data_IF_600858958666
#
_entry.id   IF_600858958666
#
_cell.length_a   1.000
_cell.length_b   1.000
_cell.length_c   1.000
_cell.angle_alpha   90.00
_cell.angle_beta   90.00
_cell.angle_gamma   90.00
#
_symmetry.space_group_name_H-M   'P 1'
#
loop_
_entity.id
_entity.type
_entity.pdbx_description
1 polymer ?
#
# COMPACT_ATOMS: atom_id res chain seq x y z
N UNK A 1 46.03 13.75 5.81
CA UNK A 1 44.90 12.50 4.83
C UNK A 1 45.51 12.45 3.17
N UNK A 2 46.24 11.15 3.30
CA UNK A 2 46.74 11.46 1.75
C UNK A 2 45.80 11.30 0.34
N UNK A 3 46.05 12.10 -0.57
CA UNK A 3 45.02 12.35 -1.84
C UNK A 3 44.39 10.83 -1.74
N UNK A 4 45.45 9.85 -1.86
CA UNK A 4 45.25 8.50 -2.57
C UNK A 4 43.82 7.84 -1.16
N UNK A 5 43.59 8.32 0.06
CA UNK A 5 42.83 7.63 0.76
C UNK A 5 41.31 8.33 0.71
N UNK A 6 41.50 9.77 0.73
CA UNK A 6 40.13 10.77 0.01
C UNK A 6 39.32 10.25 -1.13
N UNK A 7 40.32 10.13 -2.33
CA UNK A 7 40.04 9.71 -3.95
C UNK A 7 38.94 8.31 -3.68
N UNK A 8 39.53 7.21 -2.52
CA UNK A 8 39.14 6.16 -2.43
C UNK A 8 37.74 6.28 -1.46
N UNK A 9 37.99 6.93 -0.62
CA UNK A 9 36.73 6.87 -0.11
C UNK A 9 35.63 7.68 -0.80
N UNK A 10 35.59 8.31 -1.40
CA UNK A 10 34.52 9.07 -2.29
C UNK A 10 34.36 7.85 -3.49
N UNK A 11 34.91 7.18 -3.84
CA UNK A 11 34.75 6.41 -4.58
C UNK A 11 33.87 4.85 -4.21
N UNK A 12 34.10 4.19 -2.78
CA UNK A 12 33.34 3.29 -2.06
C UNK A 12 31.80 4.17 -1.68
N UNK A 13 31.86 5.15 -1.41
CA UNK A 13 30.60 6.37 -0.99
C UNK A 13 29.77 6.39 -2.14
N UNK A 14 30.49 6.23 -3.96
CA UNK A 14 29.45 6.64 -4.93
C UNK A 14 29.28 5.09 -5.37
N UNK A 15 30.07 3.91 -5.03
CA UNK A 15 29.16 3.12 -5.35
C UNK A 15 28.74 2.52 -4.29
N UNK A 16 28.08 2.66 -3.02
CA UNK A 16 27.19 2.63 -2.14
C UNK A 16 26.41 3.42 -2.04
N UNK A 17 25.96 4.70 -2.98
CA UNK A 17 24.77 5.33 -3.22
C UNK A 17 24.05 4.46 -4.85
N UNK A 18 24.89 4.72 -5.64
CA UNK A 18 24.90 4.20 -7.24
C UNK A 18 24.56 2.85 -7.63
N UNK A 19 25.15 2.19 -6.91
CA UNK A 19 25.40 0.92 -7.14
C UNK A 19 26.68 0.55 -8.12
N UNK A 20 27.53 -0.61 -8.71
CA UNK A 20 28.68 -0.87 -9.62
C UNK A 20 27.44 -1.52 -10.38
N UNK A 21 27.80 -0.59 -11.97
CA UNK A 21 27.13 -0.81 -13.19
C UNK A 21 27.57 -2.54 -13.50
N UNK A 22 26.90 -3.57 -13.81
CA UNK A 22 27.35 -4.66 -14.28
C UNK A 22 27.20 -5.97 -12.91
N UNK A 23 26.33 -5.43 -12.02
CA UNK A 23 26.27 -6.25 -11.03
C UNK A 23 25.14 -6.03 -9.88
N UNK A 24 24.60 -7.21 -8.91
CA UNK A 24 23.37 -7.22 -8.88
C UNK A 24 22.91 -5.97 -7.75
N UNK A 25 24.13 -5.50 -7.63
CA UNK A 25 24.27 -4.02 -6.74
C UNK A 25 24.30 -2.86 -7.16
N UNK A 26 22.82 -2.41 -6.66
CA UNK A 26 21.85 -1.82 -6.94
C UNK A 26 22.29 -0.50 -6.26
N UNK A 27 22.83 -0.14 -5.66
CA UNK A 27 23.13 0.71 -4.56
C UNK A 27 21.95 1.03 -3.67
N UNK A 28 22.38 2.06 -2.58
CA UNK A 28 20.93 2.84 -1.63
C UNK A 28 19.89 3.37 -2.62
N UNK A 29 20.58 3.89 -3.88
CA UNK A 29 19.57 4.60 -4.75
C UNK A 29 18.52 3.81 -5.11
N UNK A 30 18.78 2.54 -6.10
CA UNK A 30 18.18 1.34 -6.50
C UNK A 30 17.27 0.73 -5.39
N UNK A 31 18.14 0.66 -4.28
CA UNK A 31 17.05 -0.34 -3.05
C UNK A 31 15.86 0.90 -2.88
N UNK A 32 16.10 2.21 -3.14
CA UNK A 32 14.67 3.09 -2.60
C UNK A 32 13.38 3.23 -3.74
N UNK A 33 14.33 2.86 -4.74
CA UNK A 33 13.45 2.65 -6.20
C UNK A 33 12.56 1.72 -6.07
N UNK A 34 13.25 0.54 -5.77
CA UNK A 34 12.61 -0.69 -5.65
C UNK A 34 11.51 -0.71 -4.45
N UNK A 35 11.65 -0.21 -2.91
CA UNK A 35 10.69 -0.05 -2.15
C UNK A 35 9.35 0.94 -3.23
N UNK A 36 10.25 1.73 -3.37
CA UNK A 36 8.82 2.87 -4.10
C UNK A 36 7.99 2.10 -5.23
N UNK A 37 8.50 1.15 -5.83
CA UNK A 37 7.62 0.65 -6.47
C UNK A 37 7.12 -0.81 -5.98
N UNK A 38 7.73 -1.32 -5.04
CA UNK A 38 6.90 -1.96 -4.08
C UNK A 38 5.52 -1.32 -3.44
N UNK A 39 5.83 -0.35 -2.67
CA UNK A 39 4.69 0.42 -1.69
C UNK A 39 3.46 0.62 -2.82
N UNK A 40 4.19 1.78 -4.43
CA UNK A 40 2.78 1.65 -5.32
C UNK A 40 1.86 0.20 -5.82
N UNK A 41 2.86 -0.51 -5.75
CA UNK A 41 1.95 -1.83 -5.79
C UNK A 41 1.19 -2.41 -5.37
N UNK A 42 1.46 -2.08 -3.79
CA UNK A 42 0.68 -2.79 -2.78
C UNK A 42 -0.77 -1.25 -2.43
N UNK A 43 -0.22 0.29 -2.44
CA UNK A 43 -1.56 0.61 -2.92
C UNK A 43 -2.52 0.35 -3.82
N UNK A 44 -1.94 -0.30 -5.13
CA UNK A 44 -2.73 -0.69 -6.49
C UNK A 44 -3.93 -1.75 -5.63
N UNK A 45 -3.58 -3.01 -4.70
CA UNK A 45 -4.17 -3.83 -4.47
C UNK A 45 -4.41 -3.67 -3.45
N UNK A 46 -4.21 -2.99 -2.48
CA UNK A 46 -5.17 -2.18 -1.27
C UNK A 46 -6.04 -1.22 -1.74
N UNK A 47 -6.29 -0.43 -2.84
CA UNK A 47 -7.64 0.77 -3.56
C UNK A 47 -8.21 -0.73 -4.05
N UNK A 48 -8.33 -1.55 -4.47
CA UNK A 48 -8.78 -2.16 -5.14
C UNK A 48 -9.28 -3.27 -4.32
N UNK A 49 -9.11 -3.93 -3.12
CA UNK A 49 -10.03 -4.94 -1.67
C UNK A 49 -10.60 -3.94 -1.00
N UNK A 50 -10.10 -2.00 -0.76
CA UNK A 50 -11.04 -1.28 -0.41
C UNK A 50 -12.59 -1.04 -0.92
N UNK A 51 -12.55 -1.08 -2.00
CA UNK A 51 -13.75 -1.18 -3.18
C UNK A 51 -14.27 -1.42 -3.02
N UNK A 52 -13.95 -3.18 -3.13
CA UNK A 52 -14.95 -3.90 -2.70
C UNK A 52 -15.66 -4.30 -1.49
N UNK A 53 -14.35 -4.15 -0.46
CA UNK A 53 -15.35 -4.03 1.01
C UNK A 53 -16.43 -2.94 1.16
N UNK A 54 -15.95 -1.56 0.46
CA UNK A 54 -16.99 -0.70 0.52
C UNK A 54 -18.05 -1.32 0.08
N UNK A 55 -18.19 -1.75 -0.92
CA UNK A 55 -19.70 -2.83 -2.14
C UNK A 55 -20.11 -3.40 -1.08
N UNK A 56 -19.65 -4.69 0.08
CA UNK A 56 -19.85 -5.45 0.47
C UNK A 56 -20.38 -4.64 1.77
N UNK A 57 -19.95 -3.55 2.21
CA UNK A 57 -20.67 -2.99 3.37
C UNK A 57 -21.85 -2.49 2.87
N UNK A 58 -21.68 -1.40 1.93
CA UNK A 58 -23.30 -0.85 1.29
C UNK A 58 -24.20 -1.77 1.04
N UNK A 59 -24.16 -3.48 0.04
CA UNK A 59 -24.89 -4.12 0.48
C UNK A 59 -25.25 -4.47 1.78
N UNK A 60 -25.21 -5.16 2.63
CA UNK A 60 -25.49 -5.60 3.94
C UNK A 60 -25.89 -4.41 4.66
N UNK A 61 -25.21 -3.13 4.90
CA UNK A 61 -26.09 -2.44 5.20
C UNK A 61 -27.51 -1.88 4.52
N UNK A 62 -27.48 -2.02 3.28
CA UNK A 62 -28.98 -1.92 2.51
C UNK A 62 -29.86 -3.07 3.02
N UNK A 63 -29.27 -4.23 3.13
CA UNK A 63 -30.30 -5.69 3.64
C UNK A 63 -30.77 -5.27 4.89
N UNK A 64 -29.95 -5.16 5.93
CA UNK A 64 -29.85 -4.81 7.24
C UNK A 64 -31.04 -3.95 7.39
N UNK A 65 -31.06 -2.88 6.27
CA UNK A 65 -32.36 -1.59 7.01
C UNK A 65 -33.52 -2.20 6.04
N UNK A 66 -33.45 -3.02 4.91
CA UNK A 66 -34.98 -3.48 4.21
C UNK A 66 -34.84 -4.56 5.10
N UNK A 67 -34.50 -5.08 5.66
CA UNK A 67 -35.38 -6.43 6.71
C UNK A 67 -35.62 -5.57 8.52
N UNK A 68 -34.96 -4.67 8.33
CA UNK A 68 -35.19 -4.31 9.51
C UNK A 68 -36.68 -3.51 9.72
N UNK A 69 -37.02 -2.59 8.14
CA UNK A 69 -38.57 -1.96 8.33
C UNK A 69 -39.14 -2.85 8.44
N UNK A 70 -39.10 -3.79 7.53
CA UNK A 70 -40.07 -5.14 7.17
C UNK A 70 -40.66 -5.63 9.25
N UNK A 71 -39.70 -5.95 9.91
CA UNK A 71 -39.86 -6.23 10.69
C UNK A 71 -40.86 -5.53 12.01
N UNK A 72 -40.32 -4.00 11.75
CA UNK A 72 -40.99 -2.88 12.31
C UNK A 72 -42.31 -2.60 12.16
N UNK A 73 -42.64 -2.51 10.82
CA UNK A 73 -44.00 -2.25 10.12
C UNK A 73 -44.83 -3.48 10.85
N UNK A 74 -44.22 -4.79 10.97
CA UNK A 74 -45.23 -5.70 11.09
C UNK A 74 -45.18 -5.53 12.62
N UNK A 75 -44.54 -5.16 13.75
CA UNK A 75 -44.73 -5.07 14.77
C UNK A 75 -45.58 -3.84 15.72
N UNK A 76 -45.29 -2.91 14.88
CA UNK A 76 -46.34 -1.61 14.51
C UNK A 76 -47.81 -1.88 14.28
N UNK A 77 -48.24 -2.79 13.17
CA UNK A 77 -49.51 -2.85 12.75
C UNK A 77 -49.86 -4.23 13.69
N UNK A 78 -49.06 -5.26 14.92
CA UNK A 78 -49.82 -6.37 15.96
C UNK A 78 -49.72 -5.60 17.06
N UNK A 79 -49.20 -4.48 17.50
CA UNK A 79 -49.44 -3.25 18.69
C UNK A 79 -50.61 -2.44 19.05
N UNK A 80 -51.36 -2.44 17.96
CA UNK A 80 -52.35 -1.61 17.97
C UNK A 80 -53.76 -2.63 18.16
#
# INVERSE_FOLDING_TARGET
>A
MSEKTQKRLIQETHQGMFGVPGTDDKGLVGDVKGIKMDIREQNGRVRKNSKLIYIIMGVLITAGALGGLEIGDILHLLGE
#
